data_IF_874832506691
#
_entry.id   IF_874832506691
#
_cell.length_a   1.000
_cell.length_b   1.000
_cell.length_c   1.000
_cell.angle_alpha   90.00
_cell.angle_beta   90.00
_cell.angle_gamma   90.00
#
_symmetry.space_group_name_H-M   'P 1'
#
loop_
_entity.id
_entity.type
_entity.pdbx_description
1 polymer ?
#
# COMPACT_ATOMS: atom_id res chain seq x y z
N UNK A 1 -20.60 -13.57 40.11
CA UNK A 1 -19.21 -13.52 40.32
C UNK A 1 -18.17 -12.15 39.89
N UNK A 2 -17.55 -11.58 40.34
CA UNK A 2 -16.84 -10.30 38.94
C UNK A 2 -15.30 -10.69 39.39
N UNK A 3 -14.81 -9.81 38.32
CA UNK A 3 -13.20 -10.02 38.21
C UNK A 3 -12.58 -9.41 39.43
N UNK A 4 -11.03 -10.14 39.84
CA UNK A 4 -10.43 -9.64 40.55
C UNK A 4 -10.17 -8.10 39.78
N UNK A 5 -10.38 -7.17 40.94
CA UNK A 5 -9.60 -5.68 41.26
C UNK A 5 -8.32 -5.41 40.28
N UNK A 6 -7.75 -4.50 39.29
CA UNK A 6 -7.04 -4.67 38.36
C UNK A 6 -6.60 -5.98 37.06
N UNK A 7 -7.78 -6.36 37.12
CA UNK A 7 -7.90 -7.28 35.66
C UNK A 7 -7.64 -6.83 34.94
N UNK A 8 -6.57 -6.93 33.50
CA UNK A 8 -6.81 -6.83 32.36
C UNK A 8 -6.86 -7.74 31.15
N UNK A 9 -7.69 -7.45 30.45
CA UNK A 9 -7.78 -8.72 28.96
C UNK A 9 -7.52 -7.68 27.40
N UNK A 10 -6.32 -7.90 27.12
CA UNK A 10 -5.91 -7.57 26.12
C UNK A 10 -5.54 -6.14 26.44
N UNK A 11 -5.11 -5.52 27.43
CA UNK A 11 -4.97 -4.36 28.00
C UNK A 11 -5.82 -3.34 28.31
N UNK A 12 -6.98 -4.00 27.82
CA UNK A 12 -8.98 -3.40 28.95
C UNK A 12 -8.95 -3.60 30.33
N UNK A 13 -8.83 -2.75 31.18
CA UNK A 13 -9.84 -3.22 32.19
C UNK A 13 -10.61 -3.07 32.74
N UNK A 14 -10.85 -4.64 33.67
CA UNK A 14 -12.01 -5.32 33.28
C UNK A 14 -12.26 -6.07 35.32
N UNK A 15 -11.47 -5.66 35.76
CA UNK A 15 -11.75 -5.52 37.39
C UNK A 15 -12.77 -4.91 37.61
N UNK A 16 -13.68 -5.69 38.57
CA UNK A 16 -14.94 -5.49 39.25
C UNK A 16 -15.84 -5.68 38.23
N UNK A 17 -16.08 -5.77 36.85
CA UNK A 17 -17.03 -6.32 35.97
C UNK A 17 -17.27 -7.72 36.21
N UNK A 18 -18.74 -8.36 35.94
CA UNK A 18 -19.04 -9.59 35.49
C UNK A 18 -18.37 -9.64 33.59
N UNK A 19 -18.76 -10.80 33.26
CA UNK A 19 -18.69 -11.77 32.39
C UNK A 19 -19.20 -10.99 31.13
N UNK A 20 -20.60 -10.55 31.20
CA UNK A 20 -21.10 -9.80 30.42
C UNK A 20 -20.65 -8.36 30.21
N UNK A 21 -20.74 -7.90 30.99
CA UNK A 21 -19.97 -6.76 31.55
C UNK A 21 -18.54 -6.12 30.67
N UNK A 22 -18.00 -7.11 31.51
CA UNK A 22 -16.17 -7.19 30.73
C UNK A 22 -16.23 -7.11 29.28
N UNK A 23 -17.33 -8.24 28.63
CA UNK A 23 -17.15 -8.99 26.91
C UNK A 23 -17.85 -6.92 26.54
N UNK A 24 -19.15 -6.94 26.98
CA UNK A 24 -19.24 -5.62 26.25
C UNK A 24 -18.24 -3.69 26.58
N UNK A 25 -17.67 -4.29 27.59
CA UNK A 25 -16.40 -3.26 27.74
C UNK A 25 -15.61 -3.55 26.84
N UNK A 26 -14.71 -4.41 26.45
CA UNK A 26 -14.16 -5.13 25.53
C UNK A 26 -14.07 -5.01 24.15
N UNK A 27 -15.30 -5.12 23.74
CA UNK A 27 -16.10 -4.91 22.59
C UNK A 27 -16.23 -3.43 21.99
N UNK A 28 -17.25 -2.68 23.26
CA UNK A 28 -16.84 -1.33 22.95
C UNK A 28 -15.37 -0.57 22.74
N UNK A 29 -14.25 -1.02 23.59
CA UNK A 29 -13.07 -0.25 23.22
C UNK A 29 -12.58 -0.40 22.04
N UNK A 30 -12.34 -1.36 21.38
CA UNK A 30 -12.14 -1.96 20.05
C UNK A 30 -12.43 -1.49 18.99
N UNK A 31 -14.52 -1.11 19.23
CA UNK A 31 -14.81 -0.60 18.56
C UNK A 31 -15.08 0.52 18.06
N UNK A 32 -14.82 1.37 18.81
CA UNK A 32 -14.63 2.73 19.17
C UNK A 32 -13.01 3.65 19.58
N UNK A 33 -12.45 2.39 19.45
CA UNK A 33 -10.70 3.00 19.72
C UNK A 33 -10.15 2.71 18.20
N UNK A 34 -10.50 1.99 17.22
CA UNK A 34 -10.02 1.10 16.42
C UNK A 34 -9.55 1.98 15.11
N UNK A 35 -8.33 2.08 14.93
CA UNK A 35 -7.61 3.57 13.88
C UNK A 35 -6.62 2.64 13.03
N UNK A 36 -6.40 2.33 11.88
CA UNK A 36 -5.58 2.00 10.99
C UNK A 36 -5.07 3.49 10.22
N UNK A 37 -3.77 3.27 10.67
CA UNK A 37 -2.79 4.75 10.34
C UNK A 37 -2.04 4.02 8.99
N UNK A 38 -2.88 4.81 7.92
CA UNK A 38 -1.53 4.49 6.56
C UNK A 38 -0.74 5.19 6.29
N UNK A 39 0.83 4.66 6.33
CA UNK A 39 1.98 6.03 5.94
C UNK A 39 2.22 5.62 4.60
N UNK A 40 2.31 6.59 4.06
CA UNK A 40 2.88 6.65 2.67
C UNK A 40 3.91 6.76 2.28
N UNK A 41 4.94 6.89 0.92
CA UNK A 41 5.74 7.26 1.00
C UNK A 41 6.39 9.27 1.19
N UNK A 42 6.99 9.57 1.55
CA UNK A 42 7.34 11.07 1.74
C UNK A 42 6.68 11.68 3.14
N UNK A 43 6.44 10.37 4.13
CA UNK A 43 5.43 10.69 5.42
C UNK A 43 4.44 10.91 5.60
N UNK A 44 3.73 11.42 4.10
CA UNK A 44 1.99 11.54 4.79
C UNK A 44 1.39 10.22 5.15
N UNK A 45 0.50 10.57 5.91
CA UNK A 45 -0.44 9.85 6.38
C UNK A 45 -1.93 9.52 6.57
N UNK A 46 -2.68 8.44 6.11
CA UNK A 46 -3.93 8.54 6.25
C UNK A 46 -4.72 7.91 7.07
N UNK A 47 -5.89 7.72 7.81
CA UNK A 47 -6.45 6.92 8.95
C UNK A 47 -7.88 6.43 7.86
N UNK A 48 -8.15 4.84 8.46
CA UNK A 48 -9.40 4.58 8.20
C UNK A 48 -9.58 4.42 9.67
N UNK A 49 -10.73 4.61 10.33
CA UNK A 49 -10.95 4.82 11.37
C UNK A 49 -12.27 3.59 11.59
N UNK A 50 -12.28 2.51 12.86
CA UNK A 50 -13.34 0.90 13.24
C UNK A 50 -14.65 1.79 12.47
N UNK A 51 -15.19 2.98 12.76
CA UNK A 51 -16.28 3.64 12.56
C UNK A 51 -16.63 3.41 11.15
N UNK A 52 -15.34 4.18 10.10
CA UNK A 52 -15.78 4.37 8.96
C UNK A 52 -16.19 2.73 8.05
N UNK A 53 -15.94 1.29 8.70
CA UNK A 53 -15.43 0.08 8.24
C UNK A 53 -16.55 -0.72 9.23
N UNK A 54 -17.75 -0.32 9.76
CA UNK A 54 -18.10 -0.82 10.62
C UNK A 54 -17.40 -2.24 11.68
N UNK A 55 -15.97 -1.88 12.00
CA UNK A 55 -15.34 -2.77 12.55
C UNK A 55 -15.62 -2.77 13.83
N UNK A 56 -15.74 -4.18 14.47
CA UNK A 56 -16.40 -4.95 15.60
C UNK A 56 -15.64 -6.39 16.08
N UNK A 57 -14.86 -6.43 17.36
CA UNK A 57 -14.80 -7.17 17.87
C UNK A 57 -15.52 -8.51 18.77
N UNK A 58 -15.75 -9.19 18.41
CA UNK A 58 -16.05 -10.28 19.42
C UNK A 58 -15.32 -11.12 20.25
N UNK A 59 -15.31 -11.67 21.15
CA UNK A 59 -14.97 -11.80 22.63
C UNK A 59 -15.37 -12.85 22.46
N UNK A 60 -14.65 -14.22 22.64
CA UNK A 60 -15.46 -15.82 22.99
C UNK A 60 -15.22 -15.88 24.48
N UNK A 61 -15.70 -16.93 24.61
CA UNK A 61 -16.33 -17.61 26.28
C UNK A 61 -15.33 -17.74 26.73
N UNK A 62 -13.95 -17.46 26.54
CA UNK A 62 -12.85 -17.75 27.40
C UNK A 62 -12.72 -16.59 28.67
N UNK A 63 -13.35 -15.29 28.17
CA UNK A 63 -13.81 -15.01 29.54
C UNK A 63 -14.32 -15.36 30.82
N UNK A 64 -14.92 -16.08 30.38
CA UNK A 64 -15.24 -17.22 31.56
C UNK A 64 -14.55 -17.92 32.35
N UNK A 65 -13.49 -18.74 31.62
CA UNK A 65 -12.77 -19.52 31.76
C UNK A 65 -11.70 -18.71 32.70
N UNK A 66 -11.32 -17.39 32.84
CA UNK A 66 -10.38 -16.57 33.27
C UNK A 66 -10.73 -16.00 34.89
N UNK A 67 -12.28 -15.73 34.81
CA UNK A 67 -12.83 -15.32 35.63
C UNK A 67 -13.06 -16.57 36.71
N UNK A 68 -13.53 -17.84 36.24
CA UNK A 68 -13.57 -19.49 36.93
C UNK A 68 -12.04 -19.87 37.34
N UNK A 69 -10.67 -19.27 36.85
CA UNK A 69 -9.36 -19.40 37.33
C UNK A 69 -8.94 -18.45 38.33
N UNK A 70 -9.50 -17.27 38.24
CA UNK A 70 -9.21 -16.74 39.23
C UNK A 70 -10.08 -16.81 40.41
N UNK A 71 -11.11 -17.50 40.65
CA UNK A 71 -12.49 -17.57 41.78
C UNK A 71 -11.41 -18.94 42.31
N UNK A 72 -10.88 -20.22 41.55
CA UNK A 72 -10.43 -21.31 42.14
C UNK A 72 -9.03 -20.99 42.91
N UNK A 73 -8.08 -19.88 42.80
CA UNK A 73 -6.98 -19.43 42.86
C UNK A 73 -7.44 -18.61 44.38
N UNK A 74 -8.63 -18.71 45.12
CA UNK A 74 -8.63 -17.94 45.81
C UNK A 74 -8.69 -16.27 46.40
N UNK A 75 -8.98 -15.95 45.07
CA UNK A 75 -9.49 -14.24 44.58
C UNK A 75 -8.02 -13.25 45.32
N UNK A 76 -6.85 -13.71 44.75
CA UNK A 76 -5.13 -13.06 45.06
C UNK A 76 -5.65 -11.40 44.54
N UNK A 77 -5.93 -10.42 45.19
CA UNK A 77 -5.85 -8.95 44.75
C UNK A 77 -4.60 -8.40 45.87
N UNK A 78 -4.01 -7.99 44.88
CA UNK A 78 -2.86 -6.82 45.81
C UNK A 78 -2.30 -5.96 44.56
N UNK A 79 -1.61 -4.41 45.15
CA UNK A 79 -1.74 -3.55 44.07
C UNK A 79 -0.31 -4.31 42.71
N UNK A 80 0.28 -5.37 43.30
CA UNK A 80 1.57 -6.29 42.11
C UNK A 80 1.41 -7.22 41.47
N UNK A 81 0.07 -7.81 41.72
CA UNK A 81 -0.68 -8.94 41.44
C UNK A 81 -0.88 -8.89 39.45
N UNK A 82 -0.02 -9.16 38.41
CA UNK A 82 -0.34 -8.84 37.16
C UNK A 82 -1.21 -9.94 36.98
N UNK A 83 -2.22 -9.21 37.27
CA UNK A 83 -4.01 -10.07 36.44
C UNK A 83 -3.72 -9.56 35.06
N UNK A 84 -2.75 -9.34 34.55
CA UNK A 84 -3.08 -9.21 32.61
C UNK A 84 -2.93 -10.36 31.73
N UNK A 85 -4.14 -10.40 30.89
CA UNK A 85 -4.14 -11.70 29.94
C UNK A 85 -4.67 -11.77 28.83
N UNK A 86 -4.02 -11.98 27.82
CA UNK A 86 -4.26 -12.24 26.31
C UNK A 86 -5.25 -13.08 25.87
N UNK A 87 -5.87 -12.59 24.90
CA UNK A 87 -7.07 -13.95 24.65
C UNK A 87 -7.07 -13.45 23.14
N UNK A 88 -7.47 -14.65 22.19
CA UNK A 88 -7.89 -14.29 20.77
C UNK A 88 -8.77 -13.88 20.65
N UNK A 89 -9.33 -12.98 19.41
CA UNK A 89 -10.51 -12.08 19.42
C UNK A 89 -10.78 -12.30 17.94
N UNK A 90 -12.48 -12.60 17.24
CA UNK A 90 -12.69 -12.72 16.35
C UNK A 90 -12.97 -10.99 15.73
N UNK A 91 -12.66 -10.46 14.39
CA UNK A 91 -12.82 -9.21 13.94
C UNK A 91 -13.52 -9.45 12.95
N UNK A 92 -14.63 -8.44 12.68
CA UNK A 92 -15.68 -8.16 11.64
C UNK A 92 -15.78 -6.79 11.39
N UNK A 93 -15.93 -6.29 10.22
CA UNK A 93 -16.15 -5.49 9.60
C UNK A 93 -16.77 -5.48 8.07
N UNK A 94 -17.29 -4.58 7.59
CA UNK A 94 -17.73 -4.34 6.23
C UNK A 94 -16.65 -4.12 5.10
N UNK A 95 -16.46 -4.95 4.34
CA UNK A 95 -15.61 -5.37 3.15
C UNK A 95 -16.32 -4.26 2.10
N UNK A 96 -17.62 -4.50 1.76
CA UNK A 96 -17.86 -2.88 1.04
C UNK A 96 -17.35 -1.81 1.88
N UNK A 97 -17.63 -1.31 3.27
CA UNK A 97 -17.05 -0.04 3.30
C UNK A 97 -15.80 -0.04 3.56
N UNK A 98 -14.89 -0.82 3.57
CA UNK A 98 -13.25 -0.83 3.20
C UNK A 98 -13.18 -0.46 2.17
N UNK A 99 -13.31 -1.20 1.05
CA UNK A 99 -13.31 -1.34 -0.23
C UNK A 99 -13.76 0.24 -0.24
N UNK A 100 -14.40 0.85 -0.31
CA UNK A 100 -14.79 2.48 -0.48
C UNK A 100 -14.35 3.23 0.40
N UNK A 101 -13.71 3.03 1.27
CA UNK A 101 -12.63 3.85 2.36
C UNK A 101 -11.41 3.69 1.49
N UNK A 102 -11.29 2.70 0.88
CA UNK A 102 -9.37 2.00 0.51
C UNK A 102 -9.26 3.20 -1.09
N UNK A 103 -10.25 3.43 -1.93
CA UNK A 103 -10.23 3.80 -3.20
C UNK A 103 -11.02 5.54 -2.94
N UNK A 104 -11.36 5.62 -1.93
CA UNK A 104 -11.63 7.08 -1.73
C UNK A 104 -10.03 7.78 -0.59
N UNK A 105 -8.77 7.30 -0.58
CA UNK A 105 -7.52 7.40 -0.12
C UNK A 105 -7.16 8.83 -1.03
N UNK A 106 -6.06 9.72 -0.77
CA UNK A 106 -5.45 10.73 -1.85
C UNK A 106 -4.66 10.04 -2.26
N UNK A 107 -4.11 8.58 -1.77
CA UNK A 107 -3.48 7.85 -2.39
C UNK A 107 -3.66 6.89 -3.23
N UNK A 108 -4.82 6.77 -3.62
CA UNK A 108 -5.45 5.86 -5.10
C UNK A 108 -6.01 7.39 -5.72
N UNK A 109 -6.82 8.20 -5.30
CA UNK A 109 -7.11 9.31 -5.70
C UNK A 109 -7.37 10.32 -6.06
N UNK A 110 -6.15 10.88 -5.12
CA UNK A 110 -5.58 11.96 -4.97
C UNK A 110 -5.11 13.44 -6.38
N UNK A 111 -5.80 13.99 -6.51
CA UNK A 111 -5.16 15.47 -7.78
C UNK A 111 -3.61 15.06 -7.96
N UNK A 112 -2.94 15.34 -6.90
CA UNK A 112 -1.33 15.28 -6.40
C UNK A 112 -0.46 13.48 -7.04
N UNK A 113 -0.95 12.69 -7.89
CA UNK A 113 -0.59 11.54 -7.83
C UNK A 113 -0.11 11.88 -9.25
N UNK A 114 1.19 11.65 -9.46
CA UNK A 114 2.43 11.35 -10.78
C UNK A 114 2.49 10.04 -10.73
N UNK A 115 2.33 9.86 -12.33
CA UNK A 115 2.84 8.67 -12.76
C UNK A 115 4.29 8.12 -12.60
N UNK A 116 4.79 6.83 -12.20
CA UNK A 116 5.99 6.64 -12.52
C UNK A 116 5.83 6.13 -13.83
N UNK A 117 7.13 6.14 -14.58
CA UNK A 117 7.42 5.88 -15.78
C UNK A 117 9.14 5.50 -16.23
N UNK A 118 9.52 4.88 -16.90
CA UNK A 118 10.57 4.02 -17.38
C UNK A 118 11.20 5.18 -18.39
N UNK A 119 12.50 5.65 -18.10
CA UNK A 119 13.30 6.33 -19.22
C UNK A 119 12.54 5.93 -20.87
N UNK A 120 12.79 6.41 -21.84
CA UNK A 120 12.97 5.74 -23.16
C UNK A 120 13.20 6.85 -23.79
N UNK A 121 13.33 6.73 -25.41
CA UNK A 121 13.98 6.84 -26.87
C UNK A 121 12.60 7.81 -26.71
N UNK A 122 12.02 9.00 -27.05
CA UNK A 122 11.95 10.36 -27.84
C UNK A 122 11.19 9.30 -28.99
N UNK A 123 9.69 9.69 -29.49
CA UNK A 123 9.27 9.32 -30.38
C UNK A 123 10.12 10.80 -31.37
N UNK A 124 10.06 9.99 -32.91
CA UNK A 124 10.31 11.06 -34.21
C UNK A 124 8.88 11.39 -34.63
N UNK A 125 9.44 13.54 -34.05
CA UNK A 125 8.26 13.93 -33.78
C UNK A 125 8.34 15.30 -35.11
N UNK A 126 9.68 15.61 -35.12
CA UNK A 126 10.00 16.50 -35.99
C UNK A 126 11.58 16.32 -36.66
N UNK A 127 11.18 16.27 -38.41
CA UNK A 127 12.47 16.20 -39.22
C UNK A 127 13.70 17.12 -38.88
N UNK A 128 14.13 16.59 -38.72
CA UNK A 128 15.78 17.43 -38.55
C UNK A 128 16.32 17.18 -36.91
N UNK A 129 14.99 16.56 -35.76
CA UNK A 129 15.25 16.54 -34.33
C UNK A 129 16.04 15.11 -34.15
N UNK A 130 16.79 14.99 -33.46
CA UNK A 130 17.72 13.58 -32.80
C UNK A 130 16.99 13.10 -31.83
N UNK A 131 16.99 11.82 -32.30
CA UNK A 131 16.34 10.82 -31.13
C UNK A 131 17.29 11.63 -29.32
N UNK A 132 16.27 11.61 -28.56
CA UNK A 132 17.08 11.79 -27.18
C UNK A 132 16.76 10.83 -26.09
N UNK A 133 16.78 10.41 -25.10
CA UNK A 133 16.61 9.80 -24.12
C UNK A 133 15.81 10.78 -22.79
N UNK A 134 14.42 10.28 -23.09
CA UNK A 134 13.48 10.90 -22.31
C UNK A 134 13.71 10.07 -20.28
N UNK A 135 14.06 10.83 -19.74
CA UNK A 135 14.02 11.12 -18.25
C UNK A 135 13.25 10.10 -17.65
N UNK A 136 13.46 8.92 -16.51
CA UNK A 136 12.76 8.21 -16.01
C UNK A 136 11.90 9.58 -14.74
N UNK A 137 10.33 9.10 -14.71
CA UNK A 137 10.06 10.09 -13.45
C UNK A 137 9.39 8.41 -12.66
N UNK A 138 10.51 8.96 -11.26
CA UNK A 138 9.47 7.91 -9.73
C UNK A 138 8.34 8.99 -9.93
N UNK A 139 7.69 8.49 -9.99
CA UNK A 139 6.42 8.61 -9.40
C UNK A 139 5.94 8.49 -7.74
N UNK A 140 4.28 8.93 -7.89
CA UNK A 140 4.02 8.26 -6.44
C UNK A 140 2.52 7.73 -6.14
N UNK A 141 2.37 6.92 -7.48
CA UNK A 141 1.23 5.91 -7.78
C UNK A 141 1.39 4.82 -7.42
N UNK A 142 0.21 4.08 -6.91
CA UNK A 142 0.46 2.94 -6.38
C UNK A 142 0.09 1.70 -7.47
N UNK A 143 -0.25 0.91 -6.51
CA UNK A 143 -0.96 -0.50 -7.37
C UNK A 143 -1.54 -0.77 -6.61
N UNK A 144 -3.00 -0.51 -7.04
CA UNK A 144 -3.83 -0.46 -6.41
C UNK A 144 -4.72 -1.64 -5.76
N UNK A 145 -4.24 -3.12 -6.06
CA UNK A 145 -4.77 -4.33 -6.03
C UNK A 145 -3.99 -4.52 -4.85
N UNK A 146 -2.66 -4.15 -4.75
CA UNK A 146 -1.77 -4.79 -3.96
C UNK A 146 -1.78 -4.00 -2.56
N UNK A 147 -2.12 -2.55 -2.94
CA UNK A 147 -2.51 -1.57 -1.49
C UNK A 147 -3.84 -2.23 -0.81
N UNK A 148 -4.91 -2.79 -1.79
CA UNK A 148 -6.05 -2.41 -1.04
C UNK A 148 -5.55 -4.44 -0.45
N UNK A 149 -5.36 -5.21 -0.97
CA UNK A 149 -4.32 -6.64 -0.28
C UNK A 149 -4.17 -6.48 1.04
N UNK A 150 -3.01 -5.46 1.12
CA UNK A 150 -1.91 -5.10 2.34
C UNK A 150 -2.70 -4.06 3.36
N UNK A 151 -3.59 -2.98 3.19
CA UNK A 151 -4.66 -2.66 4.02
C UNK A 151 -5.30 -3.43 4.32
N UNK A 152 -6.07 -4.38 3.93
CA UNK A 152 -7.28 -5.11 3.88
C UNK A 152 -6.82 -6.43 5.20
N UNK A 153 -5.32 -6.72 4.78
CA UNK A 153 -4.66 -8.04 5.44
C UNK A 153 -3.91 -7.17 6.71
N UNK A 154 -3.89 -5.61 6.88
CA UNK A 154 -3.72 -5.02 8.42
C UNK A 154 -4.90 -4.71 9.15
N UNK A 155 -5.86 -4.47 8.47
CA UNK A 155 -7.45 -3.98 9.10
C UNK A 155 -7.51 -5.46 10.14
N UNK A 156 -7.57 -6.91 9.22
CA UNK A 156 -7.91 -8.29 9.33
C UNK A 156 -7.56 -8.71 10.70
N UNK A 157 -6.11 -7.99 10.84
CA UNK A 157 -5.03 -8.60 11.73
C UNK A 157 -5.29 -7.61 12.85
N UNK A 158 -5.98 -6.85 13.00
CA UNK A 158 -5.94 -5.61 14.05
C UNK A 158 -4.90 -4.68 13.90
N UNK A 159 -4.10 -4.46 13.17
CA UNK A 159 -3.13 -3.63 13.24
C UNK A 159 -3.52 -1.59 13.30
N UNK A 160 -2.54 -1.30 14.27
CA UNK A 160 -2.76 -0.11 14.71
C UNK A 160 -2.12 1.04 13.72
N UNK A 161 -1.61 0.56 12.64
CA UNK A 161 -0.58 1.37 11.52
C UNK A 161 -0.07 0.16 10.17
N UNK A 162 -0.15 0.49 8.95
CA UNK A 162 0.39 -0.15 7.95
C UNK A 162 1.41 0.73 7.04
N UNK A 163 2.74 0.37 6.78
CA UNK A 163 3.41 1.54 5.74
C UNK A 163 3.13 0.50 4.31
N UNK A 164 2.24 1.23 2.86
CA UNK A 164 2.45 0.86 1.96
C UNK A 164 3.88 0.86 0.78
N UNK A 165 4.26 1.83 1.69
CA UNK A 165 5.75 1.79 0.67
C UNK A 165 6.76 0.75 1.28
N UNK A 166 6.71 0.92 2.04
CA UNK A 166 7.50 -0.30 2.84
C UNK A 166 7.36 -1.85 2.20
N UNK A 167 5.48 -1.92 2.33
CA UNK A 167 4.87 -3.35 1.71
C UNK A 167 5.18 -3.58 -0.14
N UNK A 168 5.67 -2.18 -0.48
CA UNK A 168 5.97 -2.29 -2.12
C UNK A 168 4.91 -2.11 -2.99
N UNK A 169 4.01 -1.38 -2.74
CA UNK A 169 2.68 -0.87 -2.94
C UNK A 169 2.92 0.28 -4.38
N UNK A 170 4.12 1.26 -4.13
CA UNK A 170 4.22 1.81 -5.35
C UNK A 170 5.22 1.31 -6.22
N UNK A 171 4.48 1.83 -7.59
CA UNK A 171 5.86 1.29 -8.58
C UNK A 171 6.86 2.21 -8.63
N UNK A 172 7.45 1.25 -9.21
CA UNK A 172 9.38 1.39 -9.50
C UNK A 172 9.47 1.98 -10.79
N UNK A 173 10.22 3.06 -10.99
CA UNK A 173 11.28 2.85 -12.06
C UNK A 173 12.27 1.49 -12.44
N UNK A 174 12.44 1.28 -13.22
CA UNK A 174 13.19 -0.18 -13.62
C UNK A 174 14.06 0.34 -14.61
N UNK A 175 14.29 1.42 -15.49
CA UNK A 175 15.12 1.67 -16.39
C UNK A 175 15.49 3.33 -16.23
N UNK A 176 16.18 3.57 -15.87
CA UNK A 176 16.61 4.72 -15.82
C UNK A 176 17.10 5.80 -17.01
N UNK A 177 17.36 7.08 -17.38
CA UNK A 177 18.38 7.59 -18.40
C UNK A 177 19.92 6.89 -18.29
N UNK A 178 20.39 6.38 -17.24
CA UNK A 178 21.56 6.20 -17.14
C UNK A 178 21.79 4.38 -17.69
N UNK A 179 20.53 4.10 -18.07
CA UNK A 179 20.94 2.38 -18.84
C UNK A 179 21.31 2.45 -20.15
N UNK A 180 22.49 1.78 -19.83
CA UNK A 180 23.44 1.52 -20.93
C UNK A 180 22.94 0.96 -22.66
N UNK A 181 21.87 0.34 -22.19
CA UNK A 181 21.51 -0.41 -23.29
C UNK A 181 21.03 0.62 -23.70
N UNK A 182 19.70 1.48 -23.13
CA UNK A 182 19.26 2.68 -23.66
C UNK A 182 20.12 3.60 -24.33
N UNK A 183 21.03 4.11 -23.82
CA UNK A 183 21.70 4.88 -24.11
C UNK A 183 22.94 4.52 -25.74
N UNK A 184 22.68 3.36 -25.62
CA UNK A 184 23.37 2.87 -26.82
C UNK A 184 21.91 2.80 -28.17
N UNK A 185 21.16 2.57 -28.15
CA UNK A 185 19.91 2.02 -28.86
C UNK A 185 20.00 3.48 -28.95
N UNK A 186 19.78 4.50 -28.34
CA UNK A 186 19.16 6.03 -28.87
C UNK A 186 20.13 6.75 -29.93
N UNK A 187 21.85 6.17 -29.33
CA UNK A 187 22.78 6.33 -30.40
C UNK A 187 22.85 6.14 -31.63
N UNK A 188 22.54 4.51 -31.85
CA UNK A 188 22.22 3.76 -33.05
C UNK A 188 21.03 3.94 -33.74
N UNK A 189 19.77 4.45 -33.09
CA UNK A 189 19.18 5.41 -33.79
C UNK A 189 19.20 6.40 -34.62
N UNK A 190 19.88 7.16 -33.81
CA UNK A 190 20.87 8.40 -34.52
C UNK A 190 21.80 8.31 -35.54
N UNK A 191 22.30 7.33 -35.65
CA UNK A 191 22.88 6.77 -36.48
C UNK A 191 22.41 6.37 -38.12
N UNK A 192 21.24 5.80 -37.66
CA UNK A 192 20.33 5.14 -38.52
C UNK A 192 19.72 6.78 -39.55
N UNK A 193 19.36 7.49 -38.28
CA UNK A 193 19.07 9.32 -39.10
C UNK A 193 19.80 9.52 -39.96
N UNK A 194 21.55 9.73 -39.49
CA UNK A 194 22.23 9.91 -40.08
C UNK A 194 22.61 9.04 -41.92
N UNK A 195 22.20 8.06 -41.73
CA UNK A 195 22.43 7.30 -43.34
C UNK A 195 21.94 7.73 -44.19
N UNK A 196 22.30 7.74 -45.23
CA UNK A 196 21.44 7.84 -46.64
C UNK A 196 21.82 6.29 -47.52
N UNK A 197 21.09 6.24 -48.16
CA UNK A 197 20.75 4.89 -49.33
C UNK A 197 20.59 5.66 -50.41
N UNK A 198 21.58 5.49 -51.59
CA UNK A 198 21.74 5.32 -52.85
C UNK A 198 20.64 4.19 -53.83
N UNK A 199 19.76 4.41 -54.78
CA UNK A 199 19.74 3.18 -55.32
C UNK A 199 19.95 3.75 -56.50
N UNK A 200 20.59 2.65 -57.18
CA UNK A 200 21.00 3.02 -58.85
C UNK A 200 20.25 2.08 -59.38
N UNK A 201 19.70 2.57 -60.82
CA UNK A 201 18.84 1.84 -61.57
C UNK A 201 19.38 2.32 -63.03
N UNK A 202 20.59 1.56 -63.58
CA UNK A 202 20.79 2.28 -64.69
C UNK A 202 21.22 3.14 -64.85
N UNK A 203 20.91 4.81 -65.17
CA UNK A 203 21.37 6.17 -65.01
C UNK A 203 20.56 6.66 -64.14
N UNK A 204 19.70 6.23 -63.59
CA UNK A 204 18.55 6.56 -62.62
C UNK A 204 18.91 6.68 -61.38
N UNK A 205 18.99 7.16 -60.50
CA UNK A 205 19.41 7.18 -59.08
C UNK A 205 18.44 7.68 -57.99
N UNK A 206 18.23 7.44 -56.89
CA UNK A 206 17.20 7.21 -56.08
C UNK A 206 17.83 7.81 -54.72
N UNK A 207 17.99 8.58 -53.59
CA UNK A 207 18.44 8.86 -52.79
C UNK A 207 17.20 8.51 -51.07
N UNK A 208 17.57 7.98 -50.91
CA UNK A 208 16.87 7.61 -49.40
C UNK A 208 17.00 8.07 -47.92
N UNK A 209 16.78 9.16 -47.84
CA UNK A 209 17.46 10.05 -46.91
C UNK A 209 17.18 9.64 -45.27
N UNK A 210 18.07 10.03 -44.13
CA UNK A 210 18.33 8.98 -43.02
C UNK A 210 16.90 9.13 -42.19
N UNK A 211 15.98 10.67 -42.48
CA UNK A 211 14.62 11.29 -42.10
C UNK A 211 13.84 10.29 -42.82
N UNK A 212 13.80 9.52 -43.36
CA UNK A 212 12.96 8.17 -44.32
C UNK A 212 13.03 7.06 -43.21
N UNK A 213 13.99 7.17 -42.80
CA UNK A 213 14.87 5.73 -42.40
C UNK A 213 14.43 5.85 -40.81
N UNK A 214 14.67 7.07 -40.13
CA UNK A 214 14.27 7.24 -38.58
C UNK A 214 12.88 7.46 -38.36
N UNK A 215 11.77 7.70 -39.02
CA UNK A 215 10.39 7.86 -39.29
C UNK A 215 9.71 6.09 -39.59
N UNK A 216 10.91 5.02 -39.82
CA UNK A 216 10.49 4.31 -39.91
C UNK A 216 10.94 3.04 -38.63
N UNK A 217 12.29 3.67 -37.83
CA UNK A 217 12.43 3.02 -36.58
C UNK A 217 11.93 3.03 -35.49
N UNK A 218 10.98 4.12 -35.65
CA UNK A 218 9.76 4.66 -34.46
C UNK A 218 8.57 3.42 -34.18
N UNK A 219 8.95 2.48 -33.45
CA UNK A 219 7.97 1.57 -33.29
C UNK A 219 7.53 1.26 -31.59
#
# INVERSE_FOLDING_TARGET
TRFVSGTKVNGVGVGGLTVDEAKARIEGFYAGEYNLTIRERGGRQETITGADIGYKVEVPEGLKAILDAQNAAGRVSGPDADNSHTMAMTVTYSQEALGAKIKALTLISGSGITVTSDARISSYEEEGQPFSVIPAVQGNNVDEAKTTEVITAAVKAGQSSVDVDSAGCYYQVNIWETDENLIALCARMNQYRDMSVNYVFGDEKETLGGETIAAWVTG
#
